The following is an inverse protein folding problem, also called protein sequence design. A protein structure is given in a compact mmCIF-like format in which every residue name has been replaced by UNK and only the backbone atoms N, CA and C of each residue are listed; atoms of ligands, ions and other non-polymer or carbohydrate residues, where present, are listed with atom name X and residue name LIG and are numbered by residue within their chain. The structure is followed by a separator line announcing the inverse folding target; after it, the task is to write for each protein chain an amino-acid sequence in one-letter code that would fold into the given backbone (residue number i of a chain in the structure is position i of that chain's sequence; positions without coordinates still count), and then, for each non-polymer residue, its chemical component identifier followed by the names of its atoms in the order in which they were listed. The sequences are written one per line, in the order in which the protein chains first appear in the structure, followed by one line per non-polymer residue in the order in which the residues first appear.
data_IF_658679303327
#
_entry.id   IF_658679303327
#
_cell.length_a   1.000
_cell.length_b   1.000
_cell.length_c   1.000
_cell.angle_alpha   90.00
_cell.angle_beta   90.00
_cell.angle_gamma   90.00
#
_symmetry.space_group_name_H-M   'P 1'
#
loop_
_entity.id
_entity.type
_entity.pdbx_description
1 polymer ?
#
# COMPACT_ATOMS: atom_id res chain seq x y z
N UNK A 1 -1.33 -8.45 -27.96
CA UNK A 1 -1.80 -8.99 -26.92
C UNK A 1 -2.84 -7.88 -26.51
N UNK A 2 -4.44 -8.20 -25.96
CA UNK A 2 -5.20 -6.86 -25.06
C UNK A 2 -4.26 -7.27 -24.39
N UNK A 3 -4.18 -5.72 -23.67
CA UNK A 3 -3.31 -5.61 -22.69
C UNK A 3 -4.93 -5.72 -21.44
N UNK A 4 -5.16 -6.40 -21.11
CA UNK A 4 -6.46 -6.76 -19.96
C UNK A 4 -6.35 -5.96 -19.18
N UNK A 5 -7.18 -4.71 -19.39
CA UNK A 5 -7.53 -3.33 -18.35
C UNK A 5 -8.12 -4.53 -17.10
N UNK A 6 -7.21 -4.72 -16.16
CA UNK A 6 -7.64 -5.36 -14.87
C UNK A 6 -8.18 -3.88 -14.32
N UNK A 7 -9.39 -3.96 -13.54
CA UNK A 7 -10.02 -3.00 -12.82
C UNK A 7 -8.67 -2.61 -11.59
N UNK A 8 -9.32 -1.83 -10.48
CA UNK A 8 -8.98 -1.15 -9.54
C UNK A 8 -8.74 -2.31 -8.53
N UNK A 9 -9.91 -2.79 -8.40
CA UNK A 9 -9.94 -3.84 -7.57
C UNK A 9 -9.43 -5.16 -7.86
N UNK A 10 -9.05 -5.36 -8.59
CA UNK A 10 -8.67 -7.11 -9.26
C UNK A 10 -7.21 -6.70 -9.51
N UNK A 11 -6.27 -5.48 -9.96
CA UNK A 11 -5.51 -4.94 -9.74
C UNK A 11 -4.50 -5.01 -8.12
N UNK A 12 -5.72 -4.72 -7.72
CA UNK A 12 -5.52 -4.30 -6.19
C UNK A 12 -5.58 -6.55 -5.42
N UNK A 13 -6.18 -6.80 -5.66
CA UNK A 13 -6.13 -8.67 -5.35
C UNK A 13 -4.84 -8.96 -5.88
N UNK A 14 -4.61 -8.86 -6.88
CA UNK A 14 -3.20 -9.47 -7.28
C UNK A 14 -2.11 -8.91 -7.15
N UNK A 15 -2.06 -7.78 -6.04
CA UNK A 15 -0.94 -7.03 -5.55
C UNK A 15 -1.12 -7.99 -4.52
N UNK A 16 -1.95 -7.78 -3.49
CA UNK A 16 -2.24 -8.48 -2.21
C UNK A 16 -1.79 -9.94 -2.38
N UNK A 17 -2.11 -10.81 -3.25
CA UNK A 17 -1.12 -12.07 -3.75
C UNK A 17 -0.33 -11.98 -3.94
N UNK A 18 0.44 -11.02 -4.68
CA UNK A 18 1.75 -10.91 -4.90
C UNK A 18 2.27 -11.05 -3.20
N UNK A 19 2.22 -10.01 -2.29
CA UNK A 19 2.78 -9.57 -1.31
C UNK A 19 2.88 -10.70 -0.53
N UNK A 20 1.55 -11.36 -0.27
CA UNK A 20 1.34 -12.41 0.45
C UNK A 20 2.34 -13.60 0.01
N UNK A 21 2.27 -14.11 -1.53
CA UNK A 21 3.96 -14.97 -1.79
C UNK A 21 5.24 -13.99 -1.32
N UNK A 22 5.38 -12.80 -0.82
CA UNK A 22 7.13 -12.67 -0.74
C UNK A 22 7.07 -12.13 -2.22
N UNK A 23 6.50 -11.99 -2.86
CA UNK A 23 6.89 -11.27 -4.13
C UNK A 23 6.78 -9.84 -4.23
N UNK A 24 7.43 -8.97 -3.55
CA UNK A 24 7.36 -7.67 -3.07
C UNK A 24 7.69 -6.98 -4.09
N UNK A 25 8.56 -6.87 -4.94
CA UNK A 25 8.76 -5.99 -6.31
C UNK A 25 7.28 -6.41 -6.94
N UNK A 26 6.98 -7.43 -7.57
CA UNK A 26 5.40 -6.80 -8.37
C UNK A 26 4.67 -6.66 -7.40
N UNK A 27 4.33 -6.71 -6.13
CA UNK A 27 3.06 -6.35 -5.36
C UNK A 27 3.23 -5.01 -5.21
N UNK A 28 4.87 -4.19 -5.35
CA UNK A 28 4.91 -2.68 -5.08
C UNK A 28 5.12 -1.95 -6.50
N UNK A 29 4.83 -2.48 -7.94
CA UNK A 29 4.73 -2.38 -9.45
C UNK A 29 2.94 -1.69 -9.72
N UNK A 30 2.11 -3.42 -8.94
CA UNK A 30 0.74 -2.97 -9.10
C UNK A 30 0.51 -2.14 -8.14
N UNK A 31 0.66 -1.71 -6.49
CA UNK A 31 0.29 -0.48 -5.78
C UNK A 31 0.42 0.74 -6.73
N UNK A 32 1.89 0.52 -6.82
CA UNK A 32 1.97 2.12 -7.61
C UNK A 32 1.05 2.24 -8.93
N UNK A 33 0.66 1.49 -9.57
CA UNK A 33 -0.27 1.38 -10.70
C UNK A 33 -1.56 1.70 -10.52
N UNK A 34 -2.21 0.74 -9.33
CA UNK A 34 -3.38 1.34 -8.59
C UNK A 34 -3.13 2.71 -8.56
N UNK A 35 -1.97 3.54 -8.26
CA UNK A 35 -1.98 4.35 -7.25
C UNK A 35 -1.87 6.06 -8.22
N UNK A 36 -1.34 5.32 -9.36
CA UNK A 36 -1.67 6.12 -10.81
C UNK A 36 -3.03 6.42 -11.15
N UNK A 37 -3.94 5.38 -10.91
CA UNK A 37 -5.12 5.37 -11.65
C UNK A 37 -6.31 6.06 -10.57
N UNK A 38 -5.97 6.06 -9.37
CA UNK A 38 -6.68 6.07 -7.78
C UNK A 38 -5.86 6.68 -6.80
N UNK A 39 -5.02 7.99 -6.91
CA UNK A 39 -4.12 8.53 -5.98
C UNK A 39 -4.54 8.81 -4.37
N UNK A 40 -6.03 8.22 -4.40
CA UNK A 40 -6.81 8.00 -2.90
C UNK A 40 -6.92 7.20 -2.64
N UNK A 41 -6.48 5.35 -3.06
CA UNK A 41 -6.52 4.30 -3.17
C UNK A 41 -6.01 4.22 -2.09
N UNK A 42 -7.08 4.38 -0.49
CA UNK A 42 -6.20 3.68 0.60
C UNK A 42 -5.13 2.55 1.10
N UNK A 43 -6.38 1.81 0.51
CA UNK A 43 -5.58 0.37 0.62
C UNK A 43 -4.01 0.12 0.25
N UNK A 44 -4.05 0.77 -1.27
CA UNK A 44 -2.70 0.93 -1.70
C UNK A 44 -1.58 1.25 -1.48
N UNK A 45 -2.38 2.45 -0.63
CA UNK A 45 -1.26 3.68 -0.04
C UNK A 45 -0.35 2.42 1.48
N UNK A 46 -1.65 2.01 1.98
CA UNK A 46 -1.42 1.33 3.00
C UNK A 46 -0.55 0.27 2.89
N UNK A 47 -0.56 -0.49 1.94
CA UNK A 47 0.24 -1.67 1.80
C UNK A 47 1.94 -1.50 0.99
N UNK A 48 1.87 -0.14 0.47
CA UNK A 48 2.65 0.36 0.45
C UNK A 48 3.93 0.71 1.61
N UNK A 49 2.82 1.45 2.61
CA UNK A 49 3.72 1.71 3.73
C UNK A 49 3.98 0.85 4.43
N UNK A 50 3.66 -0.69 4.48
CA UNK A 50 3.68 -1.73 5.51
C UNK A 50 5.43 -1.71 4.63
N UNK A 51 4.95 -2.05 2.83
CA UNK A 51 6.12 -2.29 2.22
C UNK A 51 7.46 -1.69 2.71
N UNK A 52 7.03 -0.53 3.01
CA UNK A 52 8.59 0.41 3.31
C UNK A 52 9.13 0.21 4.57
N UNK A 53 7.76 -0.35 5.61
CA UNK A 53 8.57 -0.34 7.26
C UNK A 53 9.25 -1.55 7.07
N UNK A 54 9.06 -2.68 6.35
CA UNK A 54 9.51 -3.54 6.32
C UNK A 54 11.20 -3.96 5.81
N UNK A 55 11.16 -2.81 4.34
CA UNK A 55 12.29 -2.61 3.81
C UNK A 55 13.23 -1.51 4.68
N UNK A 56 12.80 -1.27 5.98
CA UNK A 56 13.53 0.05 6.82
C UNK A 56 13.36 1.28 6.40
N UNK A 57 12.25 1.77 5.13
CA UNK A 57 12.67 3.01 4.59
C UNK A 57 11.20 3.63 5.52
N UNK A 58 11.56 3.95 6.71
CA UNK A 58 10.77 4.46 7.47
C UNK A 58 9.94 5.75 7.23
N UNK A 59 10.97 6.60 7.14
CA UNK A 59 10.39 7.61 6.84
C UNK A 59 8.99 7.94 5.93
N UNK A 60 9.11 6.89 4.17
CA UNK A 60 8.57 6.76 3.30
C UNK A 60 7.29 5.95 3.71
N UNK A 61 7.32 4.73 4.65
CA UNK A 61 6.03 4.60 5.50
C UNK A 61 5.63 5.47 6.23
N UNK A 62 5.54 6.09 7.21
CA UNK A 62 5.42 7.29 8.01
C UNK A 62 4.59 8.30 6.98
N UNK A 63 5.18 8.93 5.90
CA UNK A 63 4.46 9.31 5.01
C UNK A 63 3.11 8.99 4.23
N UNK A 64 2.94 7.59 4.23
CA UNK A 64 2.01 7.16 3.11
C UNK A 64 1.00 6.83 4.33
N UNK A 65 1.70 5.96 5.33
CA UNK A 65 0.39 5.98 6.52
C UNK A 65 -0.49 7.43 6.94
N UNK A 66 0.25 7.94 7.17
CA UNK A 66 -0.23 9.09 7.13
C UNK A 66 -1.20 10.07 6.28
N UNK A 67 -1.13 9.86 4.77
CA UNK A 67 -1.88 9.79 4.07
C UNK A 67 -3.20 8.88 3.96
N UNK A 68 -3.14 7.49 4.24
CA UNK A 68 -3.74 6.73 4.53
C UNK A 68 -5.15 7.39 6.19
N UNK A 69 -4.78 8.02 7.18
CA UNK A 69 -5.47 8.78 7.81
C UNK A 69 -6.14 9.92 7.34
N UNK A 70 -5.30 10.09 6.70
CA UNK A 70 -6.28 11.34 5.86
C UNK A 70 -7.44 10.96 5.01
N UNK A 71 -6.96 10.16 4.37
CA UNK A 71 -8.43 9.26 3.44
C UNK A 71 -9.57 9.06 4.09
N UNK A 72 -9.04 8.08 5.21
CA UNK A 72 -9.77 7.38 6.46
C UNK A 72 -9.30 7.18 7.57
N UNK A 73 -9.76 8.89 8.08
CA UNK A 73 -9.26 8.50 9.73
C UNK A 73 -9.66 7.61 10.77
N UNK A 74 -10.47 6.73 10.35
CA UNK A 74 -11.08 5.98 11.09
C UNK A 74 -10.40 4.08 10.82
N UNK A 75 -9.59 4.34 9.97
CA UNK A 75 -8.80 3.12 9.61
C UNK A 75 -7.99 2.96 10.63
N UNK A 76 -8.33 1.70 11.72
CA UNK A 76 -7.54 1.41 13.16
C UNK A 76 -6.30 1.21 12.89
N UNK A 77 -5.72 0.21 11.58
CA UNK A 77 -4.88 -0.32 11.19
C UNK A 77 -3.88 0.58 11.22
N UNK A 78 -3.96 1.45 10.34
CA UNK A 78 -3.28 2.66 9.73
C UNK A 78 -2.40 3.88 11.11
N UNK A 79 -3.23 3.38 12.13
CA UNK A 79 -2.93 4.30 13.72
C UNK A 79 -2.11 3.61 14.19
N UNK A 80 -2.68 1.93 14.34
CA UNK A 80 -1.50 1.08 14.55
C UNK A 80 -0.09 1.01 14.20
N UNK A 81 -0.21 0.78 13.14
CA UNK A 81 1.02 0.76 11.92
C UNK A 81 1.79 2.11 12.40
N UNK A 82 1.65 3.21 11.98
CA UNK A 82 2.07 4.20 12.65
C UNK A 82 2.56 4.52 13.94
N UNK A 83 1.80 3.95 15.16
CA UNK A 83 2.26 3.68 16.72
C UNK A 83 3.28 3.01 16.66
N UNK A 84 3.42 1.74 16.04
CA UNK A 84 4.68 0.70 16.15
C UNK A 84 5.80 1.29 14.95
N UNK A 85 5.68 2.47 14.30
CA UNK A 85 7.02 2.81 13.55
C UNK A 85 7.37 3.50 14.34
N UNK A 86 6.66 4.40 15.22
CA UNK A 86 7.20 5.49 16.09
C UNK A 86 7.86 4.63 17.58
N UNK A 87 7.81 3.36 17.78
CA UNK A 87 8.23 2.45 18.53
C UNK A 87 9.51 1.91 18.25
N UNK A 88 10.15 1.99 17.33
CA UNK A 88 11.31 1.10 16.36
C UNK A 88 12.31 2.20 16.46
#
# INVERSE_FOLDING_TARGET
MPEENLSIEQAFDLAVQHHQKGNFQEAEILYRKILEANPKHYQSLGYLGLLAKQFKKYDISKRLLEKVIQINPNLAEAHNNLGLLYQE
#
